data_IF_129019634083
#
_entry.id   IF_129019634083
#
_cell.length_a   1.000
_cell.length_b   1.000
_cell.length_c   1.000
_cell.angle_alpha   90.00
_cell.angle_beta   90.00
_cell.angle_gamma   90.00
#
_symmetry.space_group_name_H-M   'P 1'
#
loop_
_entity.id
_entity.type
_entity.pdbx_description
1 polymer ?
#
# COMPACT_ATOMS: atom_id res chain seq x y z
N UNK A 1 16.64 8.71 13.16
CA UNK A 1 15.02 8.62 12.74
C UNK A 1 14.67 9.60 13.75
N UNK A 2 13.59 11.10 13.37
CA UNK A 2 12.96 11.99 14.17
C UNK A 2 11.64 10.80 14.57
N UNK A 3 10.90 11.23 15.96
CA UNK A 3 10.13 11.15 15.99
C UNK A 3 8.82 10.96 14.61
N UNK A 4 8.66 12.21 13.79
CA UNK A 4 7.95 12.08 12.85
C UNK A 4 8.24 11.02 11.54
N UNK A 5 9.50 10.62 11.25
CA UNK A 5 9.87 9.20 10.40
C UNK A 5 9.36 8.01 11.27
N UNK A 6 9.39 7.98 12.22
CA UNK A 6 8.96 6.63 13.19
C UNK A 6 7.29 6.64 13.13
N UNK A 7 6.68 7.85 13.05
CA UNK A 7 5.21 7.43 12.99
C UNK A 7 4.66 7.08 11.36
N UNK A 8 5.20 8.09 10.36
CA UNK A 8 5.23 7.66 9.18
C UNK A 8 5.72 6.41 8.84
N UNK A 9 6.61 6.01 9.10
CA UNK A 9 6.81 4.33 8.92
C UNK A 9 6.00 3.47 9.42
N UNK A 10 5.22 3.57 10.36
CA UNK A 10 4.39 2.73 10.78
C UNK A 10 3.08 2.96 10.33
N UNK A 11 2.08 4.12 9.69
CA UNK A 11 1.38 4.45 9.22
C UNK A 11 1.98 3.81 7.94
N UNK A 12 2.93 3.58 7.36
CA UNK A 12 3.22 3.15 5.72
C UNK A 12 3.04 1.53 5.92
N UNK A 13 3.37 1.03 7.22
CA UNK A 13 3.53 -0.26 7.31
C UNK A 13 1.87 -0.80 7.47
N UNK A 14 1.24 0.09 8.35
CA UNK A 14 -0.24 -0.15 8.68
C UNK A 14 -0.80 -0.47 7.25
N UNK A 15 -0.12 0.63 6.40
CA UNK A 15 -1.41 0.65 5.24
C UNK A 15 -0.96 -0.72 3.97
N UNK A 16 0.13 -1.23 4.40
CA UNK A 16 0.73 -2.08 3.66
C UNK A 16 0.19 -3.39 3.78
N UNK A 17 0.15 -4.09 5.33
CA UNK A 17 -0.22 -4.56 5.67
C UNK A 17 -2.35 -4.56 5.44
N UNK A 18 -2.74 -3.11 5.49
CA UNK A 18 -4.17 -3.44 4.66
C UNK A 18 -4.69 -3.83 3.43
N UNK A 19 -3.80 -3.68 2.68
CA UNK A 19 -3.60 -4.06 1.41
C UNK A 19 -3.83 -5.61 1.07
N UNK A 20 -2.37 -5.98 1.77
CA UNK A 20 -2.27 -7.84 2.33
C UNK A 20 -3.41 -8.20 2.69
N UNK A 21 -4.09 -8.26 3.37
CA UNK A 21 -5.28 -8.21 4.14
C UNK A 21 -6.45 -8.62 2.55
N UNK A 22 -7.11 -7.40 2.03
CA UNK A 22 -7.78 -7.27 1.31
C UNK A 22 -7.76 -8.02 -0.11
N UNK A 23 -6.10 -7.96 -0.35
CA UNK A 23 -6.42 -9.39 -1.50
C UNK A 23 -6.72 -10.55 -1.14
N UNK A 24 -6.78 -11.07 0.14
CA UNK A 24 -7.52 -12.23 0.67
C UNK A 24 -8.75 -12.31 -0.30
N UNK A 25 -9.34 -11.34 -0.41
CA UNK A 25 -10.80 -11.48 -0.96
C UNK A 25 -10.95 -11.81 -2.56
N UNK A 26 -9.50 -11.85 -2.74
CA UNK A 26 -9.42 -12.09 -4.60
C UNK A 26 -9.42 -13.89 -4.58
N UNK A 27 -10.27 -14.42 -4.98
CA UNK A 27 -10.57 -16.04 -5.45
C UNK A 27 -9.46 -16.57 -6.33
N UNK A 28 -9.38 -16.18 -7.34
CA UNK A 28 -8.37 -16.49 -8.45
C UNK A 28 -7.01 -15.88 -7.33
N UNK A 29 -5.67 -17.17 -7.61
CA UNK A 29 -4.94 -17.19 -6.77
C UNK A 29 -3.67 -16.66 -7.96
N UNK A 30 -3.62 -16.67 -9.22
CA UNK A 30 -2.84 -15.79 -10.28
C UNK A 30 -3.31 -14.42 -9.99
N UNK A 31 -3.92 -13.78 -9.86
CA UNK A 31 -4.37 -12.65 -9.87
C UNK A 31 -4.13 -11.79 -7.93
N UNK A 32 -4.28 -12.78 -7.61
CA UNK A 32 -4.36 -12.26 -6.27
C UNK A 32 -2.79 -12.48 -5.85
N UNK A 33 -1.92 -13.14 -6.53
CA UNK A 33 -0.17 -13.14 -6.22
C UNK A 33 0.13 -11.69 -7.16
N UNK A 34 -0.53 -11.72 -8.24
CA UNK A 34 0.21 -10.35 -9.38
C UNK A 34 -0.40 -8.81 -8.24
N UNK A 35 -1.56 -8.95 -7.73
CA UNK A 35 -2.04 -7.87 -7.01
C UNK A 35 -1.07 -7.58 -5.92
N UNK A 36 -0.32 -8.96 -5.26
CA UNK A 36 0.48 -8.56 -3.87
C UNK A 36 1.82 -8.13 -4.43
N UNK A 37 2.20 -8.44 -5.34
CA UNK A 37 3.43 -8.43 -6.39
C UNK A 37 4.09 -6.56 -6.16
N UNK A 38 2.76 -6.45 -7.54
CA UNK A 38 2.48 -4.76 -7.93
C UNK A 38 2.80 -4.18 -6.75
N UNK A 39 1.42 -4.37 -5.44
CA UNK A 39 1.44 -3.51 -4.26
C UNK A 39 2.99 -3.42 -3.69
N UNK A 40 3.61 -4.54 -3.43
CA UNK A 40 5.24 -4.56 -2.77
C UNK A 40 6.02 -4.00 -3.45
N UNK A 41 5.79 -3.78 -5.31
CA UNK A 41 6.97 -3.57 -5.85
C UNK A 41 6.84 -1.53 -6.19
N UNK A 42 5.68 -1.56 -5.55
CA UNK A 42 4.97 -0.06 -5.33
C UNK A 42 6.40 0.18 -3.80
N UNK A 43 5.41 0.10 -2.83
CA UNK A 43 6.44 0.30 -1.79
C UNK A 43 7.82 -0.10 -1.89
N UNK A 44 8.71 -0.88 -2.34
CA UNK A 44 9.86 -1.16 -2.81
C UNK A 44 10.46 0.09 -3.84
N UNK A 45 9.65 0.76 -4.50
CA UNK A 45 10.43 1.92 -5.45
C UNK A 45 10.55 2.72 -4.37
N UNK A 46 9.57 3.14 -3.76
CA UNK A 46 9.61 4.06 -2.74
C UNK A 46 10.52 3.99 -1.35
N UNK A 47 11.11 3.24 -1.33
CA UNK A 47 11.35 2.50 0.14
C UNK A 47 12.85 4.07 0.49
N UNK A 48 13.27 4.22 -0.27
CA UNK A 48 14.08 5.54 -0.06
C UNK A 48 13.59 6.72 0.32
N UNK A 49 12.55 6.78 -0.52
CA UNK A 49 11.81 8.17 0.40
C UNK A 49 12.54 8.83 1.87
N UNK A 50 12.71 9.84 1.92
CA UNK A 50 13.09 10.33 3.52
C UNK A 50 12.04 11.58 3.53
N UNK A 51 11.78 12.54 2.84
CA UNK A 51 11.40 13.14 2.60
C UNK A 51 9.54 13.33 3.43
N UNK A 52 9.48 13.89 4.72
CA UNK A 52 8.11 13.47 5.41
C UNK A 52 6.88 14.17 3.97
N UNK A 53 7.47 15.05 3.38
CA UNK A 53 6.49 15.58 2.75
C UNK A 53 5.72 14.91 1.51
N UNK A 54 6.89 14.14 0.84
CA UNK A 54 6.57 13.50 -0.26
C UNK A 54 6.15 11.83 0.73
N UNK A 55 6.43 11.11 1.26
CA UNK A 55 5.75 10.42 2.45
C UNK A 55 4.26 10.38 2.57
N UNK A 56 4.07 11.81 2.76
CA UNK A 56 2.88 12.04 3.05
C UNK A 56 1.75 11.39 1.97
N UNK A 57 2.49 12.44 1.05
CA UNK A 57 1.84 12.52 -0.18
C UNK A 57 1.52 11.18 -1.29
N UNK A 58 2.67 10.35 -0.99
CA UNK A 58 2.54 8.61 -1.18
C UNK A 58 1.44 8.16 -0.37
N UNK A 59 1.39 8.27 1.04
CA UNK A 59 0.59 7.22 1.58
C UNK A 59 -0.89 8.21 0.99
N UNK A 60 -1.40 9.23 1.19
CA UNK A 60 -2.34 9.86 0.78
C UNK A 60 -3.34 9.45 -0.57
N UNK A 61 -2.14 9.33 -1.68
CA UNK A 61 -2.12 9.08 -3.38
C UNK A 61 -2.68 7.65 -2.88
N UNK A 62 -1.80 6.85 -3.10
CA UNK A 62 -2.05 5.69 -2.45
C UNK A 62 -3.11 5.02 -2.23
N UNK A 63 -3.71 5.67 -0.81
CA UNK A 63 -4.74 5.20 -0.41
C UNK A 63 -6.15 5.07 -1.17
N UNK A 64 -5.96 6.39 -2.19
CA UNK A 64 -7.00 6.70 -3.68
C UNK A 64 -6.84 5.65 -4.25
N UNK A 65 -5.53 5.61 -4.82
CA UNK A 65 -6.02 4.04 -5.88
C UNK A 65 -6.06 2.94 -4.76
N UNK A 66 -5.74 2.59 -4.15
CA UNK A 66 -6.04 0.98 -2.90
C UNK A 66 -7.59 1.32 -3.11
N UNK A 67 -8.27 2.43 -2.34
CA UNK A 67 -9.91 2.39 -2.17
C UNK A 67 -10.62 2.40 -3.49
N UNK A 68 -9.90 2.45 -5.04
CA UNK A 68 -10.41 2.03 -5.99
C UNK A 68 -10.48 0.98 -6.66
N UNK A 69 -9.05 0.18 -6.55
CA UNK A 69 -8.71 -0.86 -6.38
C UNK A 69 -9.47 -2.38 -5.81
N UNK A 70 -9.88 -1.79 -4.16
CA UNK A 70 -10.77 -2.59 -3.10
C UNK A 70 -11.89 -2.46 -3.67
N UNK A 71 -12.51 -1.53 -4.33
CA UNK A 71 -13.88 -1.64 -4.61
C UNK A 71 -14.29 -2.77 -6.35
N UNK A 72 -12.83 -2.23 -6.82
CA UNK A 72 -13.06 -3.30 -7.51
C UNK A 72 -12.71 -5.22 -7.65
N UNK A 73 -11.79 -5.15 -6.57
CA UNK A 73 -12.11 -6.58 -5.94
C UNK A 73 -13.07 -7.24 -5.02
N UNK A 74 -13.78 -5.67 -4.73
CA UNK A 74 -15.05 -6.56 -3.88
C UNK A 74 -16.36 -6.53 -4.66
N UNK A 75 -16.37 -6.18 -6.18
CA UNK A 75 -17.27 -6.38 -7.32
C UNK A 75 -17.25 -7.37 -8.16
N UNK A 76 -16.06 -8.02 -7.65
CA UNK A 76 -15.57 -9.39 -8.34
C UNK A 76 -16.57 -10.59 -7.76
#
# INVERSE_FOLDING_TARGET
MSLEHFIQRARVLSFYRTILRSTRQITDPVTRAETRKFARDEFERHRGVTDLGHIRYLLSTGKTEWESMERYINGL
#
